data_IF_195119412482
#
_entry.id   IF_195119412482
#
_cell.length_a   1.000
_cell.length_b   1.000
_cell.length_c   1.000
_cell.angle_alpha   90.00
_cell.angle_beta   90.00
_cell.angle_gamma   90.00
#
_symmetry.space_group_name_H-M   'P 1'
#
loop_
_entity.id
_entity.type
_entity.pdbx_description
1 polymer ?
#
# COMPACT_ATOMS: atom_id res chain seq x y z
N UNK A 1 11.02 -17.01 -9.38
CA UNK A 1 10.99 -16.75 -7.70
C UNK A 1 9.64 -17.12 -7.53
N UNK A 2 9.08 -17.57 -6.70
CA UNK A 2 7.79 -18.12 -6.03
C UNK A 2 7.21 -17.18 -4.94
N UNK A 3 5.99 -16.28 -5.55
CA UNK A 3 5.29 -15.91 -4.48
C UNK A 3 4.89 -16.42 -2.88
N UNK A 4 5.19 -15.47 -1.93
CA UNK A 4 4.95 -16.63 -0.59
C UNK A 4 4.12 -15.14 0.09
N UNK A 5 3.30 -15.98 0.93
CA UNK A 5 2.44 -14.72 2.01
C UNK A 5 3.70 -14.11 3.19
N UNK A 6 4.00 -13.19 3.27
CA UNK A 6 4.92 -12.96 4.33
C UNK A 6 3.76 -12.61 5.86
N UNK A 7 4.86 -13.05 6.74
CA UNK A 7 3.35 -13.29 8.03
C UNK A 7 3.66 -11.82 8.34
N UNK A 8 2.27 -11.52 9.28
CA UNK A 8 2.04 -10.12 9.77
C UNK A 8 3.20 -9.78 10.59
N UNK A 9 3.53 -7.98 10.48
CA UNK A 9 4.98 -8.23 11.69
C UNK A 9 3.99 -7.41 12.37
N UNK A 10 2.84 -7.64 13.39
CA UNK A 10 1.94 -7.56 14.44
C UNK A 10 0.65 -8.68 14.88
N UNK A 11 0.51 -8.51 15.86
CA UNK A 11 -0.02 -9.71 15.94
C UNK A 11 -2.02 -9.09 15.47
N UNK A 12 -2.77 -10.39 14.98
CA UNK A 12 -3.64 -10.07 14.04
C UNK A 12 -4.82 -9.09 15.23
N UNK A 13 -4.74 -8.71 16.39
CA UNK A 13 -5.60 -7.67 17.01
C UNK A 13 -4.76 -5.80 17.63
N UNK A 14 -3.33 -5.97 17.15
CA UNK A 14 -2.70 -5.07 17.53
C UNK A 14 -3.10 -3.77 16.60
N UNK A 15 -3.82 -3.73 15.99
CA UNK A 15 -4.20 -2.56 15.54
C UNK A 15 -5.50 -1.90 15.89
N UNK A 16 -6.15 -3.00 16.84
CA UNK A 16 -7.81 -2.27 17.39
C UNK A 16 -7.36 -1.13 17.76
N UNK A 17 -8.55 -0.03 18.56
CA UNK A 17 -10.06 -0.36 17.35
C UNK A 17 -9.76 0.09 15.94
N UNK A 18 -8.57 0.82 15.70
CA UNK A 18 -8.67 1.11 14.17
C UNK A 18 -8.78 0.41 12.89
N UNK A 19 -8.12 -1.26 13.05
CA UNK A 19 -8.54 -2.07 12.14
C UNK A 19 -8.88 -3.60 13.32
N UNK A 20 -10.08 -4.35 13.47
CA UNK A 20 -10.25 -5.09 13.88
C UNK A 20 -9.43 -6.46 13.00
N UNK A 21 -9.40 -7.49 14.29
CA UNK A 21 -8.74 -8.99 13.77
C UNK A 21 -9.90 -9.38 12.53
N UNK A 22 -10.65 -9.44 12.77
CA UNK A 22 -11.53 -10.34 11.33
C UNK A 22 -10.75 -9.41 9.87
N UNK A 23 -11.10 -8.09 10.16
CA UNK A 23 -10.37 -7.58 8.75
C UNK A 23 -9.73 -8.28 8.70
N UNK A 24 -8.33 -8.42 9.49
CA UNK A 24 -7.20 -8.84 9.02
C UNK A 24 -6.87 -10.13 9.18
N UNK A 25 -8.06 -10.92 9.50
CA UNK A 25 -8.00 -12.33 9.35
C UNK A 25 -8.44 -12.86 7.57
N UNK A 26 -9.79 -11.94 7.29
CA UNK A 26 -10.17 -11.67 5.56
C UNK A 26 -8.86 -11.28 5.10
N UNK A 27 -8.54 -10.24 5.52
CA UNK A 27 -7.67 -9.55 4.33
C UNK A 27 -6.41 -10.05 4.06
N UNK A 28 -5.59 -10.24 5.32
CA UNK A 28 -4.26 -10.94 4.82
C UNK A 28 -4.45 -12.53 4.41
N UNK A 29 -5.31 -13.60 5.18
CA UNK A 29 -4.91 -14.88 5.43
C UNK A 29 -6.03 -15.74 4.26
N UNK A 30 -7.14 -13.97 3.27
CA UNK A 30 -8.17 -14.99 2.13
C UNK A 30 -7.34 -13.95 1.26
N UNK A 31 -7.59 -13.05 1.20
CA UNK A 31 -7.05 -11.81 -0.10
C UNK A 31 -5.87 -11.96 -0.36
N UNK A 32 -4.83 -11.56 0.31
CA UNK A 32 -3.80 -11.78 -0.23
C UNK A 32 -2.89 -13.15 -0.65
N UNK A 33 -3.51 -14.07 0.22
CA UNK A 33 -3.09 -15.44 0.13
C UNK A 33 -3.94 -16.07 -1.47
N UNK A 34 -4.86 -15.33 -1.67
CA UNK A 34 -4.88 -15.87 -3.15
C UNK A 34 -4.62 -15.28 -3.73
N UNK A 35 -3.91 -13.98 -4.21
CA UNK A 35 -2.72 -12.93 -5.01
C UNK A 35 -1.95 -13.82 -5.23
N UNK A 36 -1.45 -14.67 -4.02
CA UNK A 36 0.11 -15.14 -3.81
C UNK A 36 -0.31 -16.62 -4.87
N UNK A 37 -1.64 -17.29 -4.28
CA UNK A 37 -1.84 -18.84 -5.10
C UNK A 37 -1.99 -18.45 -6.40
N UNK A 38 -3.07 -17.76 -6.81
CA UNK A 38 -3.17 -17.32 -8.30
C UNK A 38 -2.24 -16.94 -8.76
N UNK A 39 -1.12 -15.91 -8.51
CA UNK A 39 0.18 -14.89 -8.88
C UNK A 39 0.62 -16.63 -9.65
N UNK A 40 1.45 -17.19 -8.39
CA UNK A 40 2.31 -18.60 -8.55
C UNK A 40 1.65 -19.21 -9.88
N UNK A 41 0.10 -19.71 -9.48
CA UNK A 41 -0.67 -20.27 -10.92
C UNK A 41 -0.09 -19.51 -12.42
N UNK A 42 -0.78 -17.81 -12.08
CA UNK A 42 -0.07 -17.20 -13.41
C UNK A 42 0.76 -17.26 -14.03
N UNK A 43 2.02 -17.25 -13.34
CA UNK A 43 3.29 -17.04 -13.97
C UNK A 43 3.86 -18.22 -14.20
N UNK A 44 3.34 -19.50 -13.54
CA UNK A 44 3.97 -20.98 -14.24
C UNK A 44 3.69 -21.20 -15.53
N UNK A 45 5.26 -21.65 -16.01
CA UNK A 45 5.33 -21.60 -17.50
C UNK A 45 5.41 -20.76 -18.62
N UNK A 46 5.37 -19.09 -17.91
CA UNK A 46 5.65 -18.27 -18.57
C UNK A 46 7.10 -17.29 -19.12
N UNK A 47 7.31 -16.30 -19.34
CA UNK A 47 8.63 -15.54 -19.21
C UNK A 47 8.84 -14.90 -17.75
N UNK A 48 7.77 -14.91 -17.02
CA UNK A 48 7.61 -14.03 -15.95
C UNK A 48 8.35 -15.35 -14.80
N UNK A 49 8.33 -16.56 -14.73
CA UNK A 49 8.96 -17.11 -13.84
C UNK A 49 10.02 -17.44 -13.50
N UNK A 50 10.82 -17.13 -12.47
CA UNK A 50 11.95 -16.95 -11.89
C UNK A 50 12.65 -15.70 -11.76
N UNK A 51 11.83 -14.14 -11.85
CA UNK A 51 12.08 -13.03 -12.33
C UNK A 51 11.65 -12.34 -10.79
N UNK A 52 11.71 -11.59 -10.07
CA UNK A 52 11.82 -10.86 -9.13
C UNK A 52 10.19 -10.12 -8.94
N UNK A 53 9.49 -10.02 -7.56
CA UNK A 53 8.27 -9.58 -7.79
C UNK A 53 8.19 -8.05 -8.83
N UNK A 54 9.00 -7.31 -8.84
CA UNK A 54 9.05 -5.98 -9.04
C UNK A 54 9.09 -5.86 -10.60
N UNK A 55 10.21 -6.57 -11.37
CA UNK A 55 10.43 -6.92 -12.60
C UNK A 55 8.79 -7.93 -13.26
N UNK A 56 8.36 -8.66 -12.59
CA UNK A 56 7.08 -9.16 -12.49
C UNK A 56 5.80 -8.37 -12.91
N UNK A 57 5.83 -7.22 -11.82
CA UNK A 57 4.89 -6.18 -11.86
C UNK A 57 4.80 -5.66 -12.61
N UNK A 58 6.30 -5.08 -13.27
CA UNK A 58 6.07 -3.99 -14.58
C UNK A 58 6.55 -4.85 -15.65
N UNK A 59 6.93 -5.99 -16.24
CA UNK A 59 6.71 -6.59 -17.51
C UNK A 59 5.81 -6.94 -18.00
N UNK A 60 4.04 -7.53 -16.72
CA UNK A 60 3.24 -8.14 -16.88
C UNK A 60 2.16 -6.39 -17.56
N UNK A 61 2.36 -5.57 -16.82
CA UNK A 61 1.50 -4.64 -16.96
C UNK A 61 1.19 -4.11 -18.71
N UNK A 62 0.15 -4.23 -18.75
CA UNK A 62 -0.39 -4.10 -20.06
C UNK A 62 -0.24 -5.23 -21.14
N UNK A 63 0.45 -6.14 -20.38
CA UNK A 63 1.02 -7.23 -21.59
C UNK A 63 0.04 -8.55 -21.27
N UNK A 64 0.25 -9.08 -19.84
CA UNK A 64 -0.79 -9.89 -19.00
C UNK A 64 -1.71 -9.53 -17.79
N UNK A 65 -2.29 -9.57 -18.22
CA UNK A 65 -3.61 -9.00 -16.90
C UNK A 65 -3.91 -10.18 -15.73
N UNK A 66 -3.88 -11.41 -15.95
CA UNK A 66 -4.45 -12.52 -15.14
C UNK A 66 -2.66 -12.57 -14.29
N UNK A 67 -1.42 -11.80 -14.44
CA UNK A 67 -0.25 -12.23 -14.10
C UNK A 67 0.17 -10.80 -13.21
N UNK A 68 -0.38 -9.40 -13.90
CA UNK A 68 -0.23 -8.17 -13.10
C UNK A 68 -1.17 -7.91 -12.35
N UNK A 69 -2.66 -8.56 -12.73
CA UNK A 69 -3.52 -8.26 -11.21
C UNK A 69 -3.29 -9.10 -9.62
N UNK A 70 -2.90 -10.21 -10.05
CA UNK A 70 -2.41 -10.87 -8.87
C UNK A 70 -0.71 -10.39 -8.30
N UNK A 71 0.24 -10.27 -9.61
CA UNK A 71 1.40 -10.01 -8.79
C UNK A 71 1.35 -8.15 -8.57
N UNK A 72 0.93 -7.52 -8.70
CA UNK A 72 0.70 -6.22 -8.52
C UNK A 72 -0.21 -6.24 -7.05
N UNK A 73 -1.14 -6.74 -7.01
CA UNK A 73 -1.52 -7.04 -5.53
C UNK A 73 -0.78 -7.85 -4.58
N UNK A 74 -0.13 -8.60 -4.84
CA UNK A 74 0.76 -9.08 -3.91
C UNK A 74 1.79 -8.07 -3.47
N UNK A 75 2.34 -7.34 -4.69
CA UNK A 75 3.48 -6.35 -4.17
C UNK A 75 3.01 -5.31 -3.28
N UNK A 76 1.36 -4.84 -3.75
CA UNK A 76 1.37 -3.74 -3.02
C UNK A 76 0.97 -4.05 -1.58
N UNK A 77 0.66 -5.69 -1.19
CA UNK A 77 0.21 -6.33 -0.16
C UNK A 77 0.93 -6.21 0.90
N UNK A 78 2.60 -6.69 0.20
CA UNK A 78 3.73 -7.26 1.25
C UNK A 78 4.22 -5.86 1.68
N UNK A 79 4.25 -4.76 1.27
CA UNK A 79 4.13 -3.63 1.65
C UNK A 79 3.57 -3.12 2.82
N UNK A 80 2.04 -3.06 2.08
CA UNK A 80 0.76 -2.85 2.88
C UNK A 80 0.96 -3.06 4.47
N UNK A 81 1.21 -4.22 5.13
CA UNK A 81 1.33 -4.59 5.57
C UNK A 81 2.37 -4.07 6.96
N UNK A 82 3.29 -3.74 6.34
CA UNK A 82 4.63 -2.60 7.08
C UNK A 82 4.48 -1.27 6.59
N UNK A 83 3.63 -0.89 6.14
CA UNK A 83 3.13 0.57 6.38
C UNK A 83 2.36 0.74 7.37
N UNK A 84 1.70 -0.08 8.30
CA UNK A 84 1.13 -0.08 9.47
C UNK A 84 1.67 -0.34 10.76
N UNK A 85 1.88 -0.16 11.68
CA UNK A 85 1.89 -0.26 13.04
C UNK A 85 1.22 -0.44 14.22
N UNK A 86 1.37 -0.80 15.33
CA UNK A 86 -0.03 -0.30 17.07
C UNK A 86 0.95 0.90 16.74
N UNK A 87 -0.09 1.66 17.38
CA UNK A 87 0.41 3.26 17.90
C UNK A 87 0.82 4.08 16.55
N UNK A 88 0.59 3.81 15.47
CA UNK A 88 1.05 4.60 14.37
C UNK A 88 0.76 5.68 14.21
N UNK A 89 0.70 6.41 13.28
CA UNK A 89 0.32 7.66 12.85
C UNK A 89 1.04 8.78 13.90
N UNK A 90 0.32 10.05 14.51
CA UNK A 90 0.74 10.52 14.85
C UNK A 90 1.35 11.83 14.54
N UNK A 91 1.85 12.73 14.72
CA UNK A 91 2.34 14.09 14.58
C UNK A 91 4.00 14.56 14.60
N UNK A 92 4.76 12.52 14.99
CA UNK A 92 6.19 12.85 14.68
C UNK A 92 6.72 11.57 13.45
N UNK A 93 7.26 12.52 12.48
CA UNK A 93 8.30 11.89 11.72
C UNK A 93 9.64 12.33 11.80
N UNK A 94 10.26 10.77 10.97
CA UNK A 94 11.74 11.48 10.75
C UNK A 94 12.07 12.57 10.35
N UNK A 95 13.11 13.18 11.01
CA UNK A 95 13.42 14.30 10.79
C UNK A 95 13.73 14.70 8.97
N UNK A 96 14.23 13.80 8.20
CA UNK A 96 14.58 14.06 6.67
C UNK A 96 13.33 13.87 6.01
N UNK A 97 11.87 12.81 6.73
CA UNK A 97 10.80 12.81 5.84
C UNK A 97 9.84 14.12 6.36
N UNK A 98 9.81 14.19 7.56
CA UNK A 98 9.71 15.53 7.80
C UNK A 98 9.92 17.16 6.73
N UNK A 99 10.85 16.79 6.98
CA UNK A 99 11.46 18.01 5.95
C UNK A 99 10.82 17.90 4.36
N UNK A 100 10.88 17.10 4.00
CA UNK A 100 10.54 16.78 2.78
C UNK A 100 8.60 16.77 2.52
N UNK A 101 8.35 16.42 3.30
CA UNK A 101 6.48 16.67 3.34
C UNK A 101 6.56 17.91 3.41
N UNK A 102 7.08 18.31 4.19
CA UNK A 102 6.81 19.99 4.59
C UNK A 102 7.12 20.89 3.06
N UNK A 103 8.26 20.69 2.51
CA UNK A 103 8.86 21.21 1.16
C UNK A 103 7.86 20.71 -0.08
N UNK A 104 7.49 19.50 -0.15
CA UNK A 104 6.84 19.28 -1.36
C UNK A 104 4.86 19.16 -1.28
N UNK A 105 4.75 18.93 -0.03
CA UNK A 105 3.33 18.95 -0.18
C UNK A 105 2.95 20.15 1.09
N UNK A 106 3.32 20.80 1.82
CA UNK A 106 3.05 21.91 2.79
C UNK A 106 2.96 21.45 4.19
N UNK A 107 3.59 20.23 4.72
CA UNK A 107 3.20 19.77 5.80
C UNK A 107 2.62 18.43 6.32
N UNK A 108 2.70 18.18 7.67
CA UNK A 108 1.91 17.17 8.06
C UNK A 108 0.58 16.67 7.43
N UNK A 109 -0.31 18.06 8.27
CA UNK A 109 -1.86 17.94 8.81
C UNK A 109 -1.95 18.55 6.80
N UNK A 110 -1.60 19.10 6.00
CA UNK A 110 -1.70 19.32 4.52
C UNK A 110 -1.69 17.66 4.11
N UNK A 111 -0.67 16.93 4.04
CA UNK A 111 -0.49 15.44 3.43
C UNK A 111 -1.71 14.62 4.17
N UNK A 112 -1.89 14.49 5.23
CA UNK A 112 -2.87 13.75 5.69
C UNK A 112 -4.01 14.28 4.79
N UNK A 113 -4.56 15.52 4.85
CA UNK A 113 -6.04 15.90 4.09
C UNK A 113 -5.57 15.47 2.78
N UNK A 114 -4.69 15.52 2.03
CA UNK A 114 -4.80 15.81 0.85
C UNK A 114 -4.34 14.19 0.41
N UNK A 115 -3.80 13.24 0.87
CA UNK A 115 -3.91 11.89 1.20
C UNK A 115 -5.44 11.09 1.17
N UNK A 116 -6.29 11.37 2.21
CA UNK A 116 -7.24 11.33 2.37
C UNK A 116 -8.30 11.68 1.38
N UNK A 117 -8.12 12.99 1.14
CA UNK A 117 -8.62 12.97 -0.17
C UNK A 117 -8.92 12.30 -1.67
N UNK A 118 -7.27 12.04 -1.71
CA UNK A 118 -7.04 10.85 -3.10
C UNK A 118 -7.15 9.66 -2.43
N UNK A 119 -7.78 9.09 -1.68
CA UNK A 119 -8.26 8.02 -0.99
C UNK A 119 -9.88 7.88 -1.63
N UNK A 120 -10.42 8.80 -0.74
CA UNK A 120 -11.68 9.22 -1.24
C UNK A 120 -12.00 9.45 -2.68
N UNK A 121 -11.34 10.40 -3.10
CA UNK A 121 -11.60 10.20 -4.44
C UNK A 121 -10.92 9.05 -5.56
N UNK A 122 -10.46 8.16 -5.02
CA UNK A 122 -10.66 6.95 -5.69
C UNK A 122 -11.83 5.57 -6.03
N UNK A 123 -12.09 6.42 -7.35
CA UNK A 123 -14.00 5.93 -8.00
C UNK A 123 -13.36 3.97 -7.58
N UNK A 124 -14.19 3.55 -7.19
CA UNK A 124 -14.19 2.08 -7.05
C UNK A 124 -13.23 1.28 -5.92
N UNK A 125 -12.60 0.43 -7.10
CA UNK A 125 -11.58 -0.34 -5.88
C UNK A 125 -10.13 0.31 -6.47
N UNK A 126 -9.36 -0.04 -5.66
CA UNK A 126 -7.94 0.90 -5.84
C UNK A 126 -7.00 1.09 -4.80
N UNK A 127 -6.17 2.09 -4.54
CA UNK A 127 -5.15 2.33 -3.80
C UNK A 127 -4.91 3.98 -3.83
N UNK A 128 -4.18 4.57 -2.40
CA UNK A 128 -3.87 5.94 -2.56
C UNK A 128 -2.90 5.97 -2.41
N UNK A 129 -1.58 6.52 -2.62
CA UNK A 129 0.16 6.50 -2.35
C UNK A 129 0.50 8.07 -2.15
N UNK A 130 1.80 7.85 -1.14
CA UNK A 130 2.81 8.40 -1.18
C UNK A 130 4.13 8.06 -1.80
N UNK A 131 4.21 8.89 -3.36
CA UNK A 131 5.46 8.10 -4.11
C UNK A 131 6.45 9.17 -3.97
N UNK A 132 7.42 9.00 -4.27
CA UNK A 132 8.78 9.68 -5.07
C UNK A 132 8.74 9.64 -6.75
N UNK A 133 8.46 10.86 -7.11
CA UNK A 133 8.85 10.73 -8.73
C UNK A 133 9.98 11.89 -8.92
N UNK A 134 10.97 11.89 -9.22
CA UNK A 134 11.57 12.77 -10.17
C UNK A 134 12.39 13.54 -8.92
N UNK A 135 12.97 13.26 -7.62
CA UNK A 135 12.71 13.79 -6.20
C UNK A 135 12.28 14.38 -5.66
N UNK A 136 11.00 14.35 -6.26
CA UNK A 136 9.81 14.89 -5.10
C UNK A 136 8.61 14.07 -4.45
N UNK A 137 8.04 14.30 -3.13
CA UNK A 137 7.57 13.52 -2.98
C UNK A 137 6.14 13.91 -3.60
N UNK A 138 4.88 13.20 -3.72
CA UNK A 138 3.92 13.20 -5.08
C UNK A 138 2.68 12.32 -4.28
N UNK A 139 1.53 12.92 -4.05
CA UNK A 139 0.26 12.18 -3.37
C UNK A 139 -0.52 11.47 -5.50
N UNK A 140 -0.62 10.20 -5.13
CA UNK A 140 -1.38 9.74 -6.09
C UNK A 140 -2.62 8.95 -6.17
N UNK A 141 -3.17 8.05 -7.29
CA UNK A 141 -3.98 7.20 -6.64
C UNK A 141 -4.17 6.20 -8.21
N UNK A 142 -4.41 4.75 -7.95
CA UNK A 142 -4.38 4.42 -8.74
C UNK A 142 -5.72 2.81 -8.92
N UNK A 143 -5.83 2.62 -10.04
CA UNK A 143 -7.38 1.62 -9.73
C UNK A 143 -6.59 -0.08 -9.62
N UNK A 144 -7.38 -0.46 -8.89
CA UNK A 144 -7.06 -1.76 -8.71
C UNK A 144 -6.59 -2.46 -8.17
N UNK A 145 -5.38 -3.07 -8.79
CA UNK A 145 -3.84 -3.40 -8.50
C UNK A 145 -2.59 -2.94 -9.09
N UNK A 146 -2.88 -1.48 -9.79
CA UNK A 146 -2.11 -0.74 -10.16
C UNK A 146 -1.33 -0.02 -9.13
N UNK A 147 -0.02 -0.02 -8.79
CA UNK A 147 0.82 1.20 -8.10
C UNK A 147 1.94 2.16 -8.98
N UNK A 148 2.39 3.39 -8.75
CA UNK A 148 3.72 3.97 -8.96
C UNK A 148 4.54 2.95 -9.78
N UNK A 149 4.53 2.13 -8.77
CA UNK A 149 5.48 1.19 -9.93
C UNK A 149 5.66 1.22 -11.17
N UNK A 150 4.49 0.86 -11.70
CA UNK A 150 4.24 0.99 -13.43
C UNK A 150 4.21 2.31 -14.20
N UNK A 151 4.64 3.18 -12.91
CA UNK A 151 4.29 4.67 -14.10
C UNK A 151 5.32 5.54 -13.46
N UNK A 152 6.38 4.97 -13.15
CA UNK A 152 8.03 5.03 -13.31
C UNK A 152 8.03 6.27 -11.97
N UNK A 153 7.37 5.99 -10.99
CA UNK A 153 7.59 6.53 -9.48
C UNK A 153 7.53 5.12 -8.83
N UNK A 154 8.29 5.42 -7.61
CA UNK A 154 8.67 4.33 -6.13
C UNK A 154 7.14 5.08 -5.27
N UNK A 155 6.75 3.86 -4.70
CA UNK A 155 5.69 3.92 -3.62
C UNK A 155 6.61 3.82 -2.04
N UNK A 156 6.19 4.96 -1.49
CA UNK A 156 6.73 4.80 0.23
C UNK A 156 6.08 4.76 1.26
N UNK A 157 4.36 4.89 0.83
CA UNK A 157 3.29 4.42 1.64
C UNK A 157 1.89 4.59 0.51
N UNK A 158 1.29 3.27 0.95
CA UNK A 158 0.23 3.27 0.01
C UNK A 158 -0.82 2.97 1.23
N UNK A 159 -2.18 2.97 1.16
CA UNK A 159 -3.35 2.80 1.62
C UNK A 159 -3.92 1.86 0.58
N UNK A 160 -4.85 1.08 0.79
CA UNK A 160 -6.23 0.09 0.53
C UNK A 160 -7.18 0.61 0.19
N UNK A 161 -7.68 1.24 -0.57
CA UNK A 161 -9.25 1.52 -0.68
C UNK A 161 -10.47 0.60 -1.65
N UNK A 162 -9.69 -0.92 -1.54
CA UNK A 162 -10.45 -1.53 -1.80
C UNK A 162 -11.92 -2.21 -0.65
N UNK A 163 -13.14 -2.00 -1.14
CA UNK A 163 -14.13 -2.15 0.15
C UNK A 163 -13.64 -3.20 1.16
N UNK A 164 -13.15 -4.69 0.73
CA UNK A 164 -12.68 -5.28 1.55
C UNK A 164 -11.66 -5.05 3.03
N UNK A 165 -10.65 -3.85 2.58
CA UNK A 165 -9.95 -3.27 3.35
C UNK A 165 -10.37 -2.90 4.43
N UNK A 166 -11.26 -2.28 4.72
CA UNK A 166 -12.64 -1.37 5.46
C UNK A 166 -14.13 -1.62 5.75
N UNK A 167 -14.67 -2.26 4.96
CA UNK A 167 -16.13 -2.69 5.12
C UNK A 167 -16.74 -3.20 6.33
N UNK A 168 -15.63 -4.56 6.89
CA UNK A 168 -16.07 -4.92 8.38
C UNK A 168 -15.71 -3.88 9.22
N UNK A 169 -15.38 -2.89 9.29
CA UNK A 169 -14.99 -1.79 10.65
C UNK A 169 -16.00 -1.10 10.00
N UNK A 170 -15.64 -0.23 9.06
CA UNK A 170 -16.04 0.94 8.63
C UNK A 170 -17.49 1.26 7.55
N UNK A 171 -17.89 -0.41 6.67
CA UNK A 171 -19.01 -0.20 5.73
C UNK A 171 -18.63 0.82 4.89
N UNK A 172 -19.30 1.47 4.70
CA UNK A 172 -19.15 2.87 3.49
C UNK A 172 -18.40 3.69 3.60
N UNK A 173 -18.14 4.25 4.99
CA UNK A 173 -17.36 5.34 5.96
C UNK A 173 -15.73 5.03 5.44
N UNK A 174 -15.57 5.14 4.12
CA UNK A 174 -13.93 5.12 3.57
C UNK A 174 -13.35 6.42 3.99
N UNK A 175 -13.83 7.54 3.60
CA UNK A 175 -13.74 8.56 4.52
C UNK A 175 -12.81 8.77 6.55
N UNK A 176 -13.77 7.65 7.05
CA UNK A 176 -13.40 7.33 8.51
C UNK A 176 -11.94 6.68 8.72
N UNK A 177 -12.02 5.39 7.71
CA UNK A 177 -10.41 4.25 7.53
C UNK A 177 -9.60 5.29 7.47
N UNK A 178 -9.50 6.02 6.12
CA UNK A 178 -8.90 6.99 5.91
C UNK A 178 -8.12 7.71 6.69
N UNK A 179 -9.25 8.73 7.24
CA UNK A 179 -8.82 8.94 8.53
C UNK A 179 -7.86 8.35 9.72
N UNK A 180 -8.81 7.20 10.60
CA UNK A 180 -7.81 6.27 11.11
C UNK A 180 -6.29 5.99 10.62
N UNK A 181 -6.45 5.31 9.52
CA UNK A 181 -5.67 5.20 9.11
C UNK A 181 -4.34 6.33 8.72
N UNK A 182 -4.11 7.36 8.45
CA UNK A 182 -3.49 8.25 8.34
C UNK A 182 -2.97 8.82 9.84
N UNK A 183 -4.11 8.87 11.12
CA UNK A 183 -3.67 9.36 12.39
C UNK A 183 -2.97 8.48 13.25
N UNK A 184 -3.18 7.25 13.31
CA UNK A 184 -3.03 6.10 13.90
C UNK A 184 -2.45 4.87 13.42
N UNK A 185 -2.42 4.81 12.14
CA UNK A 185 -1.72 3.43 11.56
C UNK A 185 -0.59 3.13 11.19
N UNK A 186 -0.37 4.71 10.68
CA UNK A 186 0.73 4.93 9.42
C UNK A 186 2.12 4.65 10.38
N UNK A 187 2.91 3.69 9.98
CA UNK A 187 3.94 3.14 10.19
C UNK A 187 5.15 4.13 9.44
N UNK A 188 5.50 5.11 10.10
CA UNK A 188 7.14 6.17 10.03
C UNK A 188 7.81 6.00 9.50
N UNK A 189 8.69 5.14 10.38
CA UNK A 189 9.86 4.53 10.36
C UNK A 189 9.87 3.47 9.38
N UNK A 190 9.19 2.86 8.84
CA UNK A 190 9.35 2.24 7.50
C UNK A 190 9.13 3.46 6.53
N UNK A 191 7.84 4.20 6.29
CA UNK A 191 7.61 5.10 4.93
C UNK A 191 9.52 5.78 5.02
N UNK A 192 9.99 6.19 5.90
CA UNK A 192 11.34 6.47 5.95
C UNK A 192 12.29 6.13 5.64
N UNK A 193 12.49 4.56 5.36
CA UNK A 193 13.24 3.84 5.29
C UNK A 193 13.30 3.63 3.81
N UNK A 194 11.98 3.29 3.57
CA UNK A 194 11.44 3.55 2.14
C UNK A 194 12.05 4.70 1.00
N UNK A 195 11.61 6.15 1.47
CA UNK A 195 12.11 7.07 1.07
C UNK A 195 13.42 6.92 1.10
N UNK A 196 14.08 6.28 2.09
CA UNK A 196 15.92 6.57 1.62
C UNK A 196 16.35 5.64 1.06
N UNK A 197 15.29 4.14 0.39
CA UNK A 197 16.11 3.69 -0.37
C UNK A 197 15.37 4.19 -2.09
N UNK A 198 14.98 5.48 -2.06
CA UNK A 198 14.59 5.65 -3.55
C UNK A 198 15.02 6.89 -3.96
N UNK A 199 16.41 6.76 -3.29
CA UNK A 199 17.90 7.70 -3.83
C UNK A 199 17.38 8.97 -3.71
N UNK A 200 16.97 9.82 -2.86
CA UNK A 200 16.35 11.32 -2.87
C UNK A 200 17.33 11.77 -2.05
#
# INVERSE_FOLDING_TARGET
MTFTLPPLPYAYDALGPHMSKETLEYHHDKHHQAYVTNGNNAIKGTEFEGKSLEEIVKGSFGKNAAVFNNAGQHYNHVHFWSWMKPNGGGSKLPGRLEKKITEDLGGLEKFKTDFAAAGVGQFGSGWCWLQVKNGKLEISKTANGESPLVHGATPILGCDVWEHSYYIDYRNRRPDYLKAFCDSLINWDYVDELYGKAGV
#
